data_IF_188208426793
#
_entry.id   IF_188208426793
#
_cell.length_a   1.000
_cell.length_b   1.000
_cell.length_c   1.000
_cell.angle_alpha   90.00
_cell.angle_beta   90.00
_cell.angle_gamma   90.00
#
_symmetry.space_group_name_H-M   'P 1'
#
loop_
_entity.id
_entity.type
_entity.pdbx_description
1 polymer ?
#
# COMPACT_ATOMS: atom_id res chain seq x y z
N UNK A 1 -8.73 -0.94 13.29
CA UNK A 1 -9.66 0.09 13.13
C UNK A 1 -11.32 -0.45 13.54
N UNK A 2 -11.79 1.00 13.72
CA UNK A 2 -13.09 0.68 14.93
C UNK A 2 -14.46 1.07 14.01
N UNK A 3 -14.95 0.10 13.62
CA UNK A 3 -16.09 -0.13 12.32
C UNK A 3 -17.29 0.28 12.86
N UNK A 4 -17.82 0.94 13.14
CA UNK A 4 -18.97 1.95 13.58
C UNK A 4 -19.54 2.31 12.13
N UNK A 5 -19.53 1.67 10.87
CA UNK A 5 -20.13 1.54 9.40
C UNK A 5 -21.35 1.04 9.11
N UNK A 6 -21.80 0.08 10.05
CA UNK A 6 -22.69 -0.68 9.28
C UNK A 6 -22.68 -2.00 8.50
N UNK A 7 -21.59 -2.03 8.10
CA UNK A 7 -21.09 -2.99 7.52
C UNK A 7 -20.21 -4.14 8.86
N UNK A 8 -20.56 -5.19 8.55
CA UNK A 8 -20.24 -6.50 9.08
C UNK A 8 -18.90 -6.84 8.41
N UNK A 9 -17.39 -6.97 9.36
CA UNK A 9 -15.61 -6.73 8.93
C UNK A 9 -15.83 -8.20 8.47
N UNK A 10 -16.24 -9.01 8.67
CA UNK A 10 -16.09 -10.58 8.10
C UNK A 10 -16.69 -11.20 7.34
N UNK A 11 -18.10 -10.32 6.66
CA UNK A 11 -18.54 -10.52 5.91
C UNK A 11 -17.72 -10.46 4.04
N UNK A 12 -17.82 -11.31 3.47
CA UNK A 12 -17.30 -11.42 1.86
C UNK A 12 -17.42 -9.94 1.45
N UNK A 13 -16.24 -9.22 0.81
CA UNK A 13 -16.16 -8.12 0.16
C UNK A 13 -17.09 -8.35 -1.31
N UNK A 14 -17.05 -7.21 -2.09
CA UNK A 14 -17.87 -7.33 -3.22
C UNK A 14 -16.19 -6.15 -3.76
N UNK A 15 -16.24 -5.80 -5.11
CA UNK A 15 -15.86 -4.88 -5.61
C UNK A 15 -16.30 -3.16 -4.92
N UNK A 16 -17.61 -3.72 -5.40
CA UNK A 16 -18.53 -2.23 -4.95
C UNK A 16 -18.52 -1.63 -3.41
N UNK A 17 -17.97 -2.42 -2.38
CA UNK A 17 -17.06 -2.22 -1.23
C UNK A 17 -16.42 -1.39 -1.21
N UNK A 18 -15.27 -1.02 -2.07
CA UNK A 18 -14.26 0.24 -2.19
C UNK A 18 -15.01 1.84 -1.93
N UNK A 19 -15.91 1.68 -2.17
CA UNK A 19 -16.85 3.39 -2.32
C UNK A 19 -17.36 3.20 -0.57
N UNK A 20 -18.19 2.62 0.19
CA UNK A 20 -18.98 2.92 1.66
C UNK A 20 -17.44 2.40 2.34
N UNK A 21 -16.26 1.44 2.30
CA UNK A 21 -15.01 1.62 2.58
C UNK A 21 -14.12 3.37 3.14
N UNK A 22 -14.21 3.86 1.99
CA UNK A 22 -13.44 4.86 1.73
C UNK A 22 -14.27 6.16 2.38
N UNK A 23 -15.63 6.03 2.39
CA UNK A 23 -16.77 6.74 2.83
C UNK A 23 -16.60 6.88 4.13
N UNK A 24 -16.79 5.79 4.81
CA UNK A 24 -17.14 5.42 6.52
C UNK A 24 -15.64 5.35 6.98
N UNK A 25 -15.08 4.48 6.62
CA UNK A 25 -13.52 4.66 7.50
C UNK A 25 -12.28 6.14 7.22
N UNK A 26 -12.57 6.81 8.52
CA UNK A 26 -11.66 7.82 8.22
C UNK A 26 -10.42 8.12 8.02
N UNK A 27 -9.57 7.01 8.30
CA UNK A 27 -8.15 6.97 7.58
C UNK A 27 -8.13 6.69 5.99
N UNK A 28 -8.90 5.56 5.79
CA UNK A 28 -9.24 5.18 4.68
C UNK A 28 -9.88 7.04 3.33
N UNK A 29 -10.62 7.82 3.97
CA UNK A 29 -11.22 9.13 3.57
C UNK A 29 -10.24 10.15 3.51
N UNK A 30 -9.43 9.92 4.19
CA UNK A 30 -7.88 10.45 4.62
C UNK A 30 -6.84 10.15 3.37
N UNK A 31 -6.81 9.31 2.99
CA UNK A 31 -5.68 8.80 2.25
C UNK A 31 -6.57 9.16 0.81
N UNK A 32 -7.84 8.78 0.78
CA UNK A 32 -8.51 9.04 -0.41
C UNK A 32 -8.21 10.49 -1.08
N UNK A 33 -8.72 11.53 0.13
CA UNK A 33 -8.53 12.75 0.15
C UNK A 33 -7.34 13.14 -0.61
N UNK A 34 -6.17 12.68 -0.01
CA UNK A 34 -5.01 13.27 -0.82
C UNK A 34 -4.71 12.62 -2.25
N UNK A 35 -4.92 11.01 -1.91
CA UNK A 35 -4.60 10.93 -3.27
C UNK A 35 -5.03 10.95 -4.13
N UNK A 36 -6.70 11.42 -4.27
CA UNK A 36 -7.08 11.11 -5.13
C UNK A 36 -7.58 9.82 -5.96
N UNK A 37 -7.46 8.68 -5.11
CA UNK A 37 -7.16 7.64 -5.96
C UNK A 37 -8.68 6.92 -6.59
N UNK A 38 -8.14 6.34 -8.02
CA UNK A 38 -9.80 6.48 -9.15
C UNK A 38 -9.67 4.68 -9.02
N UNK A 39 -10.36 3.93 -8.61
CA UNK A 39 -10.73 2.19 -8.29
C UNK A 39 -11.67 2.20 -9.53
N UNK A 40 -10.64 0.42 -10.32
CA UNK A 40 -10.93 -0.03 -11.37
C UNK A 40 -11.46 -1.16 -10.94
N UNK A 41 -11.96 -2.28 -11.63
CA UNK A 41 -12.41 -3.99 -11.24
C UNK A 41 -11.39 -4.02 -12.29
N UNK A 42 -10.34 -4.88 -12.34
CA UNK A 42 -9.29 -5.84 -13.08
C UNK A 42 -9.14 -7.53 -12.61
N UNK A 43 -10.37 -8.49 -13.11
CA UNK A 43 -10.04 -9.96 -12.50
C UNK A 43 -9.10 -10.45 -13.16
N UNK A 44 -8.12 -10.15 -14.16
CA UNK A 44 -6.91 -10.52 -14.26
C UNK A 44 -5.83 -9.76 -14.17
N UNK A 45 -6.08 -9.64 -12.50
CA UNK A 45 -4.59 -9.24 -11.72
C UNK A 45 -3.70 -10.66 -11.34
N UNK A 46 -4.41 -11.96 -12.21
CA UNK A 46 -3.89 -13.19 -11.13
C UNK A 46 -4.10 -13.12 -10.12
N UNK A 47 -4.04 -14.39 -9.48
CA UNK A 47 -4.72 -15.22 -7.82
C UNK A 47 -3.33 -14.90 -6.85
N UNK A 48 -2.33 -13.76 -7.24
CA UNK A 48 -1.82 -13.48 -6.43
C UNK A 48 -1.91 -12.10 -5.17
N UNK A 49 -2.72 -10.94 -6.22
CA UNK A 49 -2.90 -9.57 -5.82
C UNK A 49 -4.35 -9.35 -5.83
N UNK A 50 -4.87 -8.91 -4.71
CA UNK A 50 -6.09 -8.19 -4.35
C UNK A 50 -5.98 -6.91 -5.26
N UNK A 51 -5.29 -6.34 -5.01
CA UNK A 51 -5.22 -5.14 -5.60
C UNK A 51 -3.97 -4.34 -6.13
N UNK A 52 -3.27 -3.66 -7.07
CA UNK A 52 -2.02 -2.81 -7.67
C UNK A 52 -2.23 -1.44 -7.63
N UNK A 53 -1.63 -0.67 -6.97
CA UNK A 53 -1.16 0.19 -8.03
C UNK A 53 -1.00 0.43 -9.49
N UNK A 54 -1.82 1.02 -10.92
CA UNK A 54 -1.17 0.99 -11.86
C UNK A 54 0.22 1.81 -12.37
N UNK A 55 1.18 1.46 -12.56
CA UNK A 55 2.62 2.06 -12.45
C UNK A 55 2.74 3.42 -10.84
N UNK A 56 3.17 4.42 -11.37
CA UNK A 56 3.28 5.33 -10.54
C UNK A 56 1.81 6.56 -10.63
N UNK A 57 0.84 5.97 -11.14
CA UNK A 57 0.09 6.96 -11.29
C UNK A 57 -1.14 7.09 -9.97
N UNK A 58 -2.23 7.35 -9.86
CA UNK A 58 -3.71 7.28 -8.85
C UNK A 58 -4.40 6.15 -9.04
N UNK A 59 -3.94 5.44 -10.09
CA UNK A 59 -5.38 4.31 -10.44
C UNK A 59 -4.61 2.99 -9.54
N UNK A 60 -6.04 2.61 -8.95
CA UNK A 60 -6.02 1.46 -8.25
C UNK A 60 -6.83 0.10 -9.16
N UNK A 61 -5.89 -0.43 -9.73
CA UNK A 61 -6.52 -1.92 -9.68
C UNK A 61 -6.99 -3.26 -8.94
N UNK A 62 -8.58 -3.59 -8.90
CA UNK A 62 -9.09 -4.22 -7.70
C UNK A 62 -9.23 -5.64 -8.87
N UNK A 63 -8.90 -7.21 -8.03
CA UNK A 63 -8.77 -8.20 -8.49
C UNK A 63 -10.80 -8.23 -7.63
N UNK A 64 -11.80 -8.66 -8.38
CA UNK A 64 -13.04 -8.87 -7.94
C UNK A 64 -13.24 -10.39 -7.41
N UNK A 65 -12.22 -10.58 -7.68
CA UNK A 65 -12.26 -12.54 -7.85
C UNK A 65 -11.70 -12.99 -6.56
N UNK A 66 -10.62 -12.04 -6.06
CA UNK A 66 -9.88 -13.12 -4.83
C UNK A 66 -10.25 -12.08 -3.70
N UNK A 67 -10.97 -10.43 -3.82
CA UNK A 67 -11.27 -10.43 -2.47
C UNK A 67 -11.56 -11.17 -0.94
N UNK A 68 -10.98 -10.67 0.00
CA UNK A 68 -11.55 -11.66 1.02
C UNK A 68 -12.30 -10.94 1.82
N UNK A 69 -12.35 -10.66 3.17
CA UNK A 69 -13.32 -9.87 3.75
C UNK A 69 -13.35 -8.74 3.44
N UNK A 70 -14.55 -7.96 4.36
CA UNK A 70 -14.53 -6.35 3.98
C UNK A 70 -13.36 -5.83 4.78
N UNK A 71 -12.95 -6.35 5.77
CA UNK A 71 -12.04 -6.01 6.60
C UNK A 71 -10.69 -6.23 6.03
N UNK A 72 -10.13 -7.53 5.06
CA UNK A 72 -8.91 -7.76 4.66
C UNK A 72 -9.05 -6.04 3.55
N UNK A 73 -9.93 -6.41 2.71
CA UNK A 73 -10.04 -5.43 1.75
C UNK A 73 -10.05 -4.36 2.03
N UNK A 74 -10.21 -3.34 2.71
CA UNK A 74 -10.18 -2.45 3.78
C UNK A 74 -8.38 -1.77 4.16
N UNK A 75 -7.87 -2.96 4.56
CA UNK A 75 -6.91 -2.99 4.74
C UNK A 75 -5.73 -3.04 2.87
N UNK A 76 -6.56 -3.97 2.24
CA UNK A 76 -5.83 -3.74 0.76
C UNK A 76 -5.76 -2.38 0.04
N UNK A 77 -6.95 -1.99 -0.01
CA UNK A 77 -7.09 -0.52 -0.73
C UNK A 77 -6.43 0.61 0.35
N UNK A 78 -6.50 0.32 1.31
CA UNK A 78 -5.66 1.46 2.09
C UNK A 78 -3.82 1.20 1.97
N UNK A 79 -3.35 0.23 1.81
CA UNK A 79 -2.06 -0.33 1.15
C UNK A 79 -1.80 0.33 -0.10
N UNK A 80 -2.56 -0.15 -1.33
CA UNK A 80 -2.08 0.98 -2.47
C UNK A 80 -2.55 1.54 -2.33
N UNK A 81 -3.63 2.95 -1.26
CA UNK A 81 -3.52 4.28 -1.42
C UNK A 81 -2.61 4.74 -0.59
N UNK A 82 -1.80 3.81 -0.05
CA UNK A 82 -0.09 4.08 0.40
C UNK A 82 0.41 4.56 -0.90
N UNK A 83 0.53 3.40 -1.04
CA UNK A 83 1.16 3.24 -2.60
C UNK A 83 1.53 4.52 -3.41
N UNK A 84 0.24 5.01 -3.57
CA UNK A 84 -0.13 6.27 -4.61
C UNK A 84 0.34 7.83 -3.91
N UNK A 85 0.07 7.51 -2.86
CA UNK A 85 0.71 8.70 -1.47
C UNK A 85 1.90 8.48 -1.59
N UNK A 86 3.12 7.92 -1.50
CA UNK A 86 4.11 7.85 -1.45
C UNK A 86 4.70 8.30 -3.18
N UNK A 87 4.03 7.66 -4.37
CA UNK A 87 4.54 8.19 -5.99
C UNK A 87 3.93 9.84 -5.57
N UNK A 88 3.05 10.21 -4.64
CA UNK A 88 2.88 11.77 -5.47
C UNK A 88 3.90 12.52 -3.94
N UNK A 89 4.22 12.47 -3.33
CA UNK A 89 4.48 12.97 -2.73
C UNK A 89 6.08 12.59 -1.67
N UNK A 90 6.16 11.21 -1.69
CA UNK A 90 7.60 11.07 -0.99
C UNK A 90 8.67 10.08 -2.17
N UNK A 91 8.24 10.26 -3.60
CA UNK A 91 8.79 9.49 -4.34
C UNK A 91 10.49 10.46 -4.40
N UNK A 92 10.34 12.24 -4.89
CA UNK A 92 11.45 12.74 -5.03
C UNK A 92 12.84 12.84 -3.52
N UNK A 93 11.94 12.65 -2.70
CA UNK A 93 12.70 12.68 -0.92
C UNK A 93 13.41 11.62 -1.17
N UNK A 94 12.82 9.87 -1.05
CA UNK A 94 13.11 8.85 -1.29
C UNK A 94 14.14 8.37 -2.28
N UNK A 95 13.78 9.02 -3.63
CA UNK A 95 15.19 8.81 -4.33
C UNK A 95 16.33 9.66 -4.38
N UNK A 96 15.88 11.20 -3.21
CA UNK A 96 17.30 11.71 -2.95
C UNK A 96 18.20 11.02 -2.00
N UNK A 97 17.45 10.50 -1.01
CA UNK A 97 18.55 9.48 -0.11
C UNK A 97 18.84 8.50 -0.66
N UNK A 98 18.00 7.78 -1.35
CA UNK A 98 18.37 6.38 -1.88
C UNK A 98 19.26 6.48 -3.28
N UNK A 99 19.37 7.52 -4.05
CA UNK A 99 20.30 7.89 -4.83
C UNK A 99 19.36 7.40 -6.13
N UNK A 100 19.24 8.23 -7.35
CA UNK A 100 18.73 8.27 -8.72
C UNK A 100 19.19 6.87 -9.78
N UNK A 101 19.88 5.91 -8.97
CA UNK A 101 20.27 4.93 -9.88
C UNK A 101 19.76 3.84 -9.51
N UNK A 102 19.83 2.67 -10.29
CA UNK A 102 18.57 1.25 -10.22
C UNK A 102 18.20 0.84 -8.93
N UNK A 103 19.75 0.67 -8.20
CA UNK A 103 19.48 0.25 -7.04
C UNK A 103 18.79 1.12 -6.36
N UNK A 104 18.52 2.63 -6.49
CA UNK A 104 17.94 3.25 -5.18
C UNK A 104 16.55 2.83 -5.84
N UNK A 105 15.95 2.98 -7.29
CA UNK A 105 14.55 2.65 -7.56
C UNK A 105 13.80 1.73 -6.88
N UNK A 106 14.94 0.27 -7.17
CA UNK A 106 14.97 -0.97 -6.15
C UNK A 106 14.69 -0.86 -5.13
N UNK A 107 15.06 -0.04 -4.37
CA UNK A 107 15.24 0.08 -2.23
C UNK A 107 13.40 1.52 -2.55
N UNK A 108 13.48 2.37 -3.41
CA UNK A 108 12.03 2.98 -3.45
C UNK A 108 10.91 1.99 -3.70
N UNK A 109 10.89 1.17 -4.31
CA UNK A 109 9.98 0.10 -4.03
C UNK A 109 9.77 -0.85 -2.91
N UNK A 110 10.87 -1.43 -3.18
CA UNK A 110 11.04 -1.63 -1.45
C UNK A 110 10.20 -1.08 0.38
N UNK A 111 10.82 0.31 -0.19
CA UNK A 111 10.32 0.90 1.03
C UNK A 111 9.00 1.36 1.14
N UNK A 112 8.44 1.79 -0.38
CA UNK A 112 7.31 2.15 -0.69
C UNK A 112 6.07 1.03 0.50
N UNK A 113 6.51 -0.30 -0.29
CA UNK A 113 6.11 -1.55 0.38
C UNK A 113 6.31 -1.97 1.95
N UNK A 114 7.02 -1.79 2.70
CA UNK A 114 7.36 -1.59 3.82
C UNK A 114 6.53 -0.82 4.58
N UNK A 115 6.56 0.88 4.24
CA UNK A 115 5.43 1.63 4.85
C UNK A 115 4.39 1.25 4.52
N UNK A 116 3.71 0.23 3.67
CA UNK A 116 2.43 -0.17 3.47
C UNK A 116 2.38 -0.82 4.80
N UNK A 117 2.53 -1.88 4.16
CA UNK A 117 2.92 -3.04 5.77
C UNK A 117 2.78 -2.46 6.88
N UNK A 118 3.61 -1.34 7.23
CA UNK A 118 3.80 -0.84 8.71
C UNK A 118 2.22 -0.56 9.18
N UNK A 119 1.83 0.67 7.91
CA UNK A 119 0.69 1.19 8.25
C UNK A 119 -0.37 0.08 8.36
N UNK A 120 -0.69 -0.77 7.66
CA UNK A 120 -2.09 -1.68 8.33
C UNK A 120 -1.08 -2.49 9.58
N UNK A 121 -0.17 -2.60 10.12
CA UNK A 121 0.21 -3.24 10.90
C UNK A 121 -0.30 -2.14 12.27
N UNK A 122 0.26 -1.13 11.81
CA UNK A 122 -0.84 0.32 12.70
C UNK A 122 -1.92 0.37 13.34
N UNK A 123 -2.70 -0.20 11.61
CA UNK A 123 -4.29 -0.30 11.59
C UNK A 123 -5.01 -1.01 12.87
N UNK A 124 -3.93 -2.29 13.26
CA UNK A 124 -4.05 -3.15 13.98
C UNK A 124 -4.31 -4.51 13.26
N UNK A 125 -3.65 -4.65 12.12
CA UNK A 125 -4.11 -5.54 10.89
C UNK A 125 -2.64 -6.93 11.82
N UNK A 126 -2.85 -8.20 11.58
CA UNK A 126 -1.70 -8.76 12.45
C UNK A 126 -0.82 -9.56 11.37
N UNK A 127 -0.53 -8.61 10.60
CA UNK A 127 0.68 -9.33 9.49
C UNK A 127 1.71 -9.13 10.04
N UNK A 128 2.85 -10.36 9.33
CA UNK A 128 3.85 -10.43 9.57
C UNK A 128 4.59 -9.58 8.87
N UNK A 129 4.91 -8.69 8.93
CA UNK A 129 5.34 -7.02 7.92
C UNK A 129 7.21 -7.91 7.15
N UNK A 130 7.85 -8.48 8.07
CA UNK A 130 8.88 -9.01 7.81
C UNK A 130 8.42 -10.31 6.72
N UNK A 131 7.34 -10.69 6.34
CA UNK A 131 7.28 -12.27 5.67
C UNK A 131 6.78 -11.71 4.39
N UNK A 132 6.08 -10.74 4.81
CA UNK A 132 5.62 -10.06 3.65
C UNK A 132 6.71 -9.58 2.55
N UNK A 133 7.28 -8.86 3.37
CA UNK A 133 8.52 -8.15 2.61
C UNK A 133 9.64 -9.07 2.08
N UNK A 134 9.73 -10.49 2.45
CA UNK A 134 10.87 -11.11 2.13
C UNK A 134 10.07 -11.74 0.30
N UNK A 135 9.01 -11.50 0.25
CA UNK A 135 8.30 -11.71 -1.19
C UNK A 135 9.03 -11.05 -2.29
N UNK A 136 9.81 -10.11 -1.66
CA UNK A 136 9.91 -8.47 -2.24
C UNK A 136 11.27 -8.49 -2.44
N UNK A 137 12.09 -9.16 -1.73
CA UNK A 137 13.86 -9.08 -1.71
C UNK A 137 14.04 -9.92 -2.54
N UNK A 138 13.61 -11.07 -3.23
CA UNK A 138 14.26 -11.84 -4.57
C UNK A 138 14.11 -10.76 -6.02
N UNK A 139 12.68 -10.28 -5.68
CA UNK A 139 12.58 -9.75 -7.07
C UNK A 139 13.18 -8.26 -6.90
N UNK A 140 13.86 -7.43 -6.03
CA UNK A 140 13.75 -6.28 -5.72
C UNK A 140 15.77 -6.53 -5.50
N UNK A 141 15.94 -7.29 -6.12
CA UNK A 141 18.06 -6.84 -5.54
C UNK A 141 18.25 -6.93 -4.27
N UNK A 142 18.73 -7.72 -3.34
CA UNK A 142 19.29 -7.04 -2.46
C UNK A 142 20.17 -6.20 -2.09
N UNK A 143 21.15 -5.85 -2.89
CA UNK A 143 21.46 -4.21 -2.82
C UNK A 143 20.62 -2.97 -2.52
N UNK A 144 19.32 -2.90 -3.17
CA UNK A 144 18.23 -2.11 -3.07
C UNK A 144 18.02 -1.95 -1.56
N UNK A 145 17.35 -3.39 -0.88
CA UNK A 145 16.79 -3.29 -0.07
C UNK A 145 18.07 -3.12 1.15
N UNK A 146 19.39 -3.55 1.11
CA UNK A 146 20.35 -3.00 1.95
C UNK A 146 20.51 -1.54 2.23
N UNK A 147 20.27 -0.52 0.88
CA UNK A 147 20.11 0.35 0.94
C UNK A 147 19.04 1.43 1.51
N UNK A 148 17.99 0.51 1.90
CA UNK A 148 17.13 1.27 3.04
C UNK A 148 17.52 0.78 4.08
N UNK A 149 17.82 -0.74 4.41
CA UNK A 149 18.07 -0.76 5.85
C UNK A 149 19.29 0.48 6.64
N UNK A 150 20.31 0.57 5.98
CA UNK A 150 21.27 1.28 5.83
C UNK A 150 20.69 3.41 6.05
N UNK A 151 19.86 3.23 5.42
CA UNK A 151 19.28 4.46 5.40
C UNK A 151 18.10 4.61 6.48
N UNK A 152 17.53 3.78 6.73
CA UNK A 152 15.80 3.61 7.36
C UNK A 152 15.95 4.51 8.19
N UNK A 153 16.59 5.25 9.30
CA UNK A 153 15.91 5.68 10.11
C UNK A 153 16.27 7.32 9.18
N UNK A 154 16.52 8.08 8.45
CA UNK A 154 16.66 9.15 7.94
C UNK A 154 15.70 9.28 6.77
N UNK A 155 15.38 7.95 5.85
CA UNK A 155 13.61 7.44 5.01
C UNK A 155 13.33 8.18 6.21
N UNK A 156 12.74 7.27 7.32
CA UNK A 156 11.44 7.47 8.39
C UNK A 156 11.79 9.04 8.84
N UNK A 157 12.70 9.75 9.10
CA UNK A 157 12.60 11.28 9.32
C UNK A 157 12.25 12.30 8.27
N UNK A 158 12.17 11.79 7.08
CA UNK A 158 12.19 12.99 6.34
C UNK A 158 11.00 12.69 5.70
N UNK A 159 10.20 11.47 5.43
CA UNK A 159 8.83 11.13 4.55
C UNK A 159 7.88 11.77 5.26
N UNK A 160 7.21 12.26 4.23
CA UNK A 160 5.83 12.81 4.57
C UNK A 160 5.01 11.73 5.34
N UNK A 161 4.37 12.41 6.04
CA UNK A 161 2.88 10.80 6.59
C UNK A 161 1.76 11.26 6.18
N UNK A 162 0.71 10.59 5.57
CA UNK A 162 -0.81 10.75 5.44
C UNK A 162 -1.35 11.19 6.84
#
# INVERSE_FOLDING_TARGET
>A
MNLKTGMKPGDKASYEDHVKLTEKLPTLKNLLSKTKSVFYRNDNLGNLVDAQQVGESNMIEVNGTSLGSKLDYAYTIGHEMLHVFDSIYNYPIIKDILGKTTLGSHGYKFYKEYRSYMWEHGMGNDINVSLYLKGYITPINQGGVNKVYNNLIKLNNSVINP
#
